data_IF_566648041299
#
_entry.id   IF_566648041299
#
_cell.length_a   1.000
_cell.length_b   1.000
_cell.length_c   1.000
_cell.angle_alpha   90.00
_cell.angle_beta   90.00
_cell.angle_gamma   90.00
#
_symmetry.space_group_name_H-M   'P 1'
#
loop_
_entity.id
_entity.type
_entity.pdbx_description
1 polymer ?
#
# COMPACT_ATOMS: atom_id res chain seq x y z
N UNK A 1 29.00 30.82 -15.00
CA UNK A 1 29.42 29.09 -15.36
C UNK A 1 28.80 28.41 -14.50
N UNK A 2 28.05 27.86 -13.42
CA UNK A 2 27.30 27.06 -12.81
C UNK A 2 25.64 27.51 -13.16
N UNK A 3 25.85 29.02 -13.14
CA UNK A 3 24.22 29.57 -13.37
C UNK A 3 23.83 29.26 -15.08
N UNK A 4 24.86 29.60 -15.95
CA UNK A 4 24.54 29.36 -17.38
C UNK A 4 24.64 27.72 -17.49
N UNK A 5 25.13 26.71 -16.56
CA UNK A 5 24.87 25.43 -17.52
C UNK A 5 23.03 25.09 -16.29
N UNK A 6 22.99 25.75 -15.45
CA UNK A 6 21.31 25.41 -15.24
C UNK A 6 20.47 25.82 -16.11
N UNK A 7 20.81 27.24 -16.44
CA UNK A 7 19.70 27.56 -17.70
C UNK A 7 20.03 27.10 -19.05
N UNK A 8 21.14 26.87 -19.45
CA UNK A 8 21.04 25.26 -20.40
C UNK A 8 20.16 24.35 -20.18
N UNK A 9 21.07 23.28 -18.75
CA UNK A 9 19.77 22.06 -18.63
C UNK A 9 18.46 22.62 -18.95
N UNK A 10 17.66 23.83 -18.46
CA UNK A 10 16.20 24.10 -18.31
C UNK A 10 16.07 24.49 -19.86
N UNK A 11 16.62 25.02 -20.69
CA UNK A 11 16.37 25.60 -21.84
C UNK A 11 16.29 24.11 -23.19
N UNK A 12 17.02 23.31 -22.46
CA UNK A 12 17.19 21.45 -23.01
C UNK A 12 15.63 20.82 -23.24
N UNK A 13 15.18 21.06 -21.77
CA UNK A 13 14.20 20.53 -20.73
C UNK A 13 12.85 20.94 -21.50
N UNK A 14 12.82 22.65 -20.96
CA UNK A 14 11.58 23.43 -21.37
C UNK A 14 10.67 23.15 -22.19
N UNK A 15 11.09 23.13 -23.86
CA UNK A 15 10.26 22.75 -24.47
C UNK A 15 10.00 21.47 -24.64
N UNK A 16 10.33 20.24 -24.38
CA UNK A 16 9.97 19.11 -24.18
C UNK A 16 9.16 18.76 -23.72
N UNK A 17 8.64 19.25 -22.41
CA UNK A 17 7.61 19.09 -20.99
C UNK A 17 6.61 19.92 -21.82
N UNK A 18 6.56 21.14 -22.00
CA UNK A 18 5.43 22.13 -22.91
C UNK A 18 5.10 21.33 -24.06
N UNK A 19 5.85 20.33 -24.84
CA UNK A 19 5.18 19.45 -25.76
C UNK A 19 4.34 18.51 -24.94
N UNK A 20 5.17 18.03 -24.57
CA UNK A 20 3.92 16.95 -23.29
C UNK A 20 2.85 17.26 -23.16
N UNK A 21 3.19 18.49 -22.36
CA UNK A 21 1.57 18.68 -21.60
C UNK A 21 0.69 19.38 -22.76
N UNK A 22 1.26 20.05 -23.43
CA UNK A 22 0.14 20.66 -24.87
C UNK A 22 -0.58 18.59 -25.06
N UNK A 23 0.32 18.01 -25.53
CA UNK A 23 -0.06 16.48 -26.00
C UNK A 23 -0.99 15.80 -25.01
N UNK A 24 -0.67 15.90 -23.48
CA UNK A 24 -1.76 15.60 -22.89
C UNK A 24 -2.96 15.98 -22.70
N UNK A 25 -2.97 17.55 -22.86
CA UNK A 25 -4.23 18.61 -22.50
C UNK A 25 -4.77 18.51 -23.79
N UNK A 26 -4.36 18.07 -24.97
CA UNK A 26 -5.13 17.94 -26.09
C UNK A 26 -5.80 16.37 -26.22
N UNK A 27 -4.77 15.60 -25.64
CA UNK A 27 -5.97 14.24 -25.67
C UNK A 27 -7.11 14.16 -24.55
N UNK A 28 -6.63 15.04 -23.08
CA UNK A 28 -7.49 15.05 -22.13
C UNK A 28 -8.56 15.71 -22.68
N UNK A 29 -8.57 16.40 -23.51
CA UNK A 29 -9.53 17.23 -24.06
C UNK A 29 -10.80 16.94 -25.10
N UNK A 30 -10.47 15.65 -25.98
CA UNK A 30 -10.49 15.25 -26.80
C UNK A 30 -11.72 14.21 -26.20
N UNK A 31 -10.58 13.11 -25.12
CA UNK A 31 -11.26 12.18 -24.48
C UNK A 31 -12.73 12.67 -23.69
N UNK A 32 -12.42 13.49 -23.03
CA UNK A 32 -13.68 14.61 -22.45
C UNK A 32 -14.85 14.83 -23.05
N UNK A 33 -14.64 15.33 -24.34
CA UNK A 33 -15.53 15.85 -25.60
C UNK A 33 -16.06 14.32 -26.11
N UNK A 34 -15.57 13.46 -26.57
CA UNK A 34 -16.13 11.99 -26.52
C UNK A 34 -17.17 11.52 -25.58
N UNK A 35 -16.43 11.72 -24.38
CA UNK A 35 -17.49 11.15 -23.22
C UNK A 35 -18.29 11.59 -22.80
N UNK A 36 -18.45 13.19 -23.31
CA UNK A 36 -19.53 14.11 -22.99
C UNK A 36 -20.53 14.12 -24.44
N UNK A 37 -19.95 13.77 -25.12
CA UNK A 37 -21.41 13.20 -26.63
C UNK A 37 -21.29 12.05 -26.96
N UNK A 38 -20.56 10.61 -26.40
CA UNK A 38 -21.84 9.50 -26.42
C UNK A 38 -22.30 8.95 -25.45
N UNK A 39 -22.28 9.66 -24.33
CA UNK A 39 -22.98 9.58 -23.54
C UNK A 39 -23.09 8.22 -22.30
N UNK A 40 -21.29 8.37 -22.11
CA UNK A 40 -20.97 7.17 -21.41
C UNK A 40 -21.62 7.08 -19.80
N UNK A 41 -22.48 8.04 -19.74
CA UNK A 41 -23.81 8.45 -18.39
C UNK A 41 -24.31 6.82 -18.17
N UNK A 42 -24.16 5.99 -19.41
CA UNK A 42 -24.60 5.19 -19.12
C UNK A 42 -23.94 3.62 -18.53
N UNK A 43 -22.58 3.92 -18.80
CA UNK A 43 -21.51 2.91 -18.05
C UNK A 43 -21.92 3.22 -16.20
N UNK A 44 -21.84 4.42 -16.19
CA UNK A 44 -22.21 4.61 -14.79
C UNK A 44 -23.17 3.48 -13.97
N UNK A 45 -24.57 3.21 -14.69
CA UNK A 45 -25.31 2.62 -13.60
C UNK A 45 -24.58 1.44 -14.36
N UNK A 46 -24.07 0.68 -14.45
CA UNK A 46 -23.66 -0.88 -15.14
C UNK A 46 -22.68 -1.22 -13.86
N UNK A 47 -21.51 0.22 -13.40
CA UNK A 47 -20.55 0.04 -12.69
C UNK A 47 -21.27 0.51 -11.24
N UNK A 48 -22.03 1.17 -10.88
CA UNK A 48 -22.78 1.13 -9.96
C UNK A 48 -23.26 -0.27 -9.34
N UNK A 49 -24.49 -0.97 -10.48
CA UNK A 49 -24.93 -2.04 -10.36
C UNK A 49 -23.91 -3.42 -9.97
N UNK A 50 -23.19 -3.01 -10.83
CA UNK A 50 -21.61 -4.07 -10.22
C UNK A 50 -20.92 -4.34 -8.74
N UNK A 51 -20.90 -2.66 -8.64
CA UNK A 51 -19.75 -2.47 -7.54
C UNK A 51 -21.30 -2.84 -6.14
N UNK A 52 -22.35 -2.47 -6.21
CA UNK A 52 -23.57 -2.71 -5.07
C UNK A 52 -23.63 -4.64 -5.32
N UNK A 53 -23.61 -5.41 -6.65
CA UNK A 53 -23.33 -7.03 -6.41
C UNK A 53 -22.31 -7.68 -5.94
N UNK A 54 -20.91 -7.12 -6.33
CA UNK A 54 -19.74 -6.91 -5.91
C UNK A 54 -19.53 -7.32 -3.93
N UNK A 55 -20.05 -6.11 -3.26
CA UNK A 55 -20.20 -5.67 -2.16
C UNK A 55 -21.30 -6.26 -1.66
N UNK A 56 -22.74 -6.76 -1.99
CA UNK A 56 -23.48 -7.23 -1.35
C UNK A 56 -23.65 -8.82 -1.08
N UNK A 57 -22.41 -9.25 -2.52
CA UNK A 57 -22.74 -11.11 -2.81
C UNK A 57 -21.49 -11.65 -2.72
N UNK A 58 -20.33 -10.96 -3.34
CA UNK A 58 -19.02 -11.52 -3.24
C UNK A 58 -18.19 -11.23 -2.02
N UNK A 59 -18.19 -9.91 -1.87
CA UNK A 59 -16.29 -9.12 -1.21
C UNK A 59 -17.22 -9.97 0.38
N UNK A 60 -18.10 -10.45 1.26
CA UNK A 60 -18.03 -11.28 2.24
C UNK A 60 -17.35 -12.83 2.05
N UNK A 61 -18.05 -13.11 0.94
CA UNK A 61 -17.39 -14.52 0.73
C UNK A 61 -15.73 -14.63 0.58
N UNK A 62 -15.28 -13.58 -0.13
CA UNK A 62 -13.85 -13.35 -0.65
C UNK A 62 -13.40 -13.20 0.85
N UNK A 63 -13.21 -12.37 1.56
CA UNK A 63 -13.18 -12.26 2.81
C UNK A 63 -13.15 -13.62 3.16
N UNK A 64 -14.12 -14.50 3.67
CA UNK A 64 -14.04 -15.68 4.28
C UNK A 64 -12.73 -16.32 3.29
N UNK A 65 -12.78 -16.24 2.23
CA UNK A 65 -11.59 -17.04 1.21
C UNK A 65 -10.32 -16.67 1.53
N UNK A 66 -10.00 -15.03 1.71
CA UNK A 66 -8.66 -14.81 2.55
C UNK A 66 -8.60 -15.45 3.69
N UNK A 67 -9.52 -15.31 4.71
CA UNK A 67 -8.70 -15.50 6.29
C UNK A 67 -8.99 -16.88 6.23
N UNK A 68 -9.60 -17.62 5.09
CA UNK A 68 -8.59 -19.22 5.40
C UNK A 68 -7.22 -19.48 4.46
N UNK A 69 -7.02 -18.68 2.99
CA UNK A 69 -6.23 -18.70 2.44
C UNK A 69 -4.47 -18.53 3.31
N UNK A 70 -4.97 -16.67 3.42
CA UNK A 70 -3.79 -16.29 4.26
C UNK A 70 -2.69 -17.62 5.24
N UNK A 71 -3.68 -18.25 6.24
CA UNK A 71 -3.06 -18.86 7.12
C UNK A 71 -2.48 -20.22 6.26
N UNK A 72 -3.20 -20.43 5.37
CA UNK A 72 -3.03 -22.25 4.38
C UNK A 72 -1.38 -21.39 3.99
N UNK A 73 -1.44 -20.35 3.44
CA UNK A 73 0.10 -19.82 2.74
C UNK A 73 1.41 -19.77 3.93
N UNK A 74 0.81 -18.66 4.46
CA UNK A 74 1.42 -18.16 5.54
C UNK A 74 2.20 -19.44 6.50
N UNK A 75 1.46 -19.84 7.29
CA UNK A 75 2.27 -21.13 7.73
C UNK A 75 3.14 -21.83 7.34
N UNK A 76 3.27 -22.97 6.43
CA UNK A 76 3.95 -23.65 5.70
C UNK A 76 5.14 -23.06 4.96
N UNK A 77 4.77 -21.70 4.48
CA UNK A 77 6.55 -20.58 4.68
C UNK A 77 6.86 -20.54 5.61
N UNK A 78 5.98 -20.16 6.54
CA UNK A 78 6.94 -19.95 8.35
C UNK A 78 7.51 -20.99 8.88
N UNK A 79 6.54 -22.36 8.36
CA UNK A 79 7.37 -23.53 8.63
C UNK A 79 8.67 -24.06 8.26
N UNK A 80 8.67 -23.33 7.23
CA UNK A 80 9.80 -23.83 6.60
C UNK A 80 10.96 -23.16 6.80
N UNK A 81 11.01 -21.54 6.75
CA UNK A 81 11.70 -20.69 7.90
C UNK A 81 12.27 -21.07 9.04
N UNK A 82 11.43 -21.37 10.01
CA UNK A 82 11.70 -21.80 11.05
C UNK A 82 12.34 -23.91 11.18
N UNK A 83 12.32 -24.57 10.27
CA UNK A 83 12.78 -25.69 10.02
C UNK A 83 14.60 -24.90 9.90
N UNK A 84 14.89 -24.18 8.41
CA UNK A 84 16.14 -23.50 8.31
C UNK A 84 16.63 -22.63 9.19
N UNK A 85 16.15 -22.34 10.15
CA UNK A 85 16.54 -21.56 11.69
C UNK A 85 16.58 -22.37 13.01
N UNK A 86 16.38 -23.67 12.94
CA UNK A 86 16.20 -24.60 13.29
C UNK A 86 17.65 -25.09 13.14
N UNK A 87 18.34 -25.70 11.93
CA UNK A 87 19.60 -26.06 11.62
C UNK A 87 20.52 -25.11 11.40
N UNK A 88 19.96 -23.70 11.15
CA UNK A 88 21.39 -22.67 10.96
C UNK A 88 22.28 -22.93 12.55
N UNK A 89 23.62 -22.61 12.07
CA UNK A 89 24.66 -22.54 13.48
C UNK A 89 25.02 -21.31 13.49
N UNK A 90 24.18 -20.28 13.28
CA UNK A 90 24.78 -18.94 13.77
C UNK A 90 25.23 -18.06 12.66
N UNK A 91 26.54 -18.76 11.94
CA UNK A 91 27.56 -18.19 11.45
C UNK A 91 27.14 -18.16 9.71
N UNK A 92 26.32 -18.72 9.40
CA UNK A 92 26.10 -19.63 7.82
C UNK A 92 24.98 -18.09 7.21
N UNK A 93 26.02 -16.96 6.67
CA UNK A 93 25.27 -15.69 6.01
C UNK A 93 24.11 -16.38 5.11
N UNK A 94 24.58 -16.79 4.00
CA UNK A 94 23.84 -17.50 2.93
C UNK A 94 22.99 -17.84 3.73
N UNK A 95 22.59 -19.08 4.68
CA UNK A 95 21.23 -19.51 5.46
C UNK A 95 20.63 -18.51 6.12
N UNK A 96 20.92 -17.65 6.80
CA UNK A 96 20.62 -16.46 7.38
C UNK A 96 19.41 -15.48 6.28
N UNK A 97 20.65 -15.01 4.86
CA UNK A 97 19.62 -14.61 3.95
C UNK A 97 18.23 -15.16 3.67
N UNK A 98 18.67 -16.74 3.16
CA UNK A 98 17.43 -17.36 3.02
C UNK A 98 16.35 -17.10 3.74
N UNK A 99 16.46 -17.04 5.12
CA UNK A 99 15.38 -17.59 6.52
C UNK A 99 14.62 -15.89 6.24
N UNK A 100 15.91 -14.84 6.27
CA UNK A 100 15.20 -13.36 6.02
C UNK A 100 14.61 -13.08 4.65
N UNK A 101 14.93 -13.96 3.47
CA UNK A 101 13.80 -13.53 2.44
C UNK A 101 12.73 -14.44 2.62
N UNK A 102 12.64 -15.37 3.33
CA UNK A 102 11.06 -16.40 3.28
C UNK A 102 10.54 -15.84 4.35
N UNK A 103 11.23 -15.08 5.67
CA UNK A 103 10.47 -14.32 6.95
C UNK A 103 9.86 -12.93 6.38
N UNK A 104 10.45 -12.01 5.24
CA UNK A 104 10.46 -11.24 4.66
C UNK A 104 9.01 -11.30 3.57
N UNK A 105 8.89 -12.59 3.01
CA UNK A 105 7.74 -13.01 2.01
C UNK A 105 6.69 -12.82 2.74
N UNK A 106 6.96 -13.97 3.82
CA UNK A 106 5.54 -14.42 4.28
C UNK A 106 4.83 -12.98 5.34
N UNK A 107 5.82 -12.27 5.80
CA UNK A 107 5.02 -10.98 6.37
C UNK A 107 4.24 -9.93 5.01
N UNK A 108 4.93 -10.18 3.85
CA UNK A 108 4.50 -9.18 2.72
C UNK A 108 3.23 -10.24 2.34
N UNK A 109 3.06 -10.96 2.39
CA UNK A 109 1.70 -11.85 2.25
C UNK A 109 0.56 -11.62 3.44
N UNK A 110 1.14 -11.88 4.16
CA UNK A 110 0.28 -11.21 5.55
C UNK A 110 -0.28 -9.92 5.46
N UNK A 111 0.51 -8.41 5.10
CA UNK A 111 0.28 -7.55 4.85
C UNK A 111 -0.78 -7.12 3.89
N UNK A 112 0.18 -8.09 2.89
CA UNK A 112 -1.20 -8.35 1.71
C UNK A 112 -2.33 -8.09 1.38
N UNK A 113 -2.57 -9.71 2.52
CA UNK A 113 -4.13 -10.08 2.82
C UNK A 113 -4.90 -9.02 3.58
N UNK A 114 -3.52 -8.63 4.59
CA UNK A 114 -4.61 -7.22 5.34
C UNK A 114 -4.89 -6.42 4.66
N UNK A 115 -4.53 -5.72 3.35
CA UNK A 115 -4.75 -4.81 2.79
C UNK A 115 -5.72 -4.91 2.14
N UNK A 116 -5.77 -5.96 1.30
CA UNK A 116 -6.96 -6.82 0.50
C UNK A 116 -8.66 -6.71 1.80
N UNK A 117 -7.92 -7.03 2.85
CA UNK A 117 -9.54 -7.20 4.10
C UNK A 117 -10.22 -5.68 3.93
N UNK A 118 -9.39 -4.72 4.25
CA UNK A 118 -9.91 -3.55 4.37
C UNK A 118 -10.06 -3.44 3.05
N UNK A 119 -9.88 -3.12 1.68
CA UNK A 119 -11.04 -3.24 0.92
C UNK A 119 -12.03 -3.84 0.75
N UNK A 120 -12.01 -5.32 0.98
CA UNK A 120 -13.09 -5.96 1.16
C UNK A 120 -14.44 -5.67 2.26
N UNK A 121 -13.93 -5.15 3.09
CA UNK A 121 -14.94 -4.38 4.55
C UNK A 121 -15.34 -3.17 3.56
N UNK A 122 -14.63 -2.62 3.22
CA UNK A 122 -14.69 -0.89 2.52
C UNK A 122 -16.04 -1.42 1.59
N UNK A 123 -16.18 -2.37 0.51
CA UNK A 123 -16.90 -2.90 -0.50
C UNK A 123 -17.78 -3.70 0.02
N UNK A 124 -17.73 -3.89 1.67
CA UNK A 124 -19.42 -4.57 1.89
C UNK A 124 -19.98 -3.77 2.35
N UNK A 125 -19.32 -2.60 2.87
CA UNK A 125 -19.98 -1.58 3.98
C UNK A 125 -20.86 -0.78 2.76
N UNK A 126 -20.33 -0.81 1.56
CA UNK A 126 -20.87 0.53 0.20
C UNK A 126 -22.39 0.12 -0.05
N UNK A 127 -22.97 -1.11 0.31
CA UNK A 127 -24.13 -1.05 -0.25
C UNK A 127 -24.75 -0.58 1.34
N UNK A 128 -24.53 0.27 1.84
CA UNK A 128 -24.79 0.58 3.08
C UNK A 128 -26.37 -0.20 4.08
N UNK A 129 -27.47 0.99 4.54
CA UNK A 129 -28.11 0.27 5.16
C UNK A 129 -29.38 -0.54 4.74
N UNK A 130 -29.34 -0.71 3.48
CA UNK A 130 -30.23 -1.89 2.50
C UNK A 130 -29.79 -3.06 2.72
N UNK A 131 -28.60 -3.39 3.59
CA UNK A 131 -27.88 -4.67 3.95
C UNK A 131 -28.55 -5.17 4.99
N UNK A 132 -29.44 -3.91 5.66
CA UNK A 132 -30.37 -4.62 7.09
C UNK A 132 -31.58 -4.62 6.15
N UNK A 133 -32.17 -4.56 5.62
CA UNK A 133 -33.60 -4.52 4.53
C UNK A 133 -33.51 -6.52 4.68
N UNK A 134 -32.95 -7.48 4.89
CA UNK A 134 -33.46 -8.62 4.89
C UNK A 134 -32.26 -9.15 5.62
N UNK A 135 -32.64 -10.11 6.62
CA UNK A 135 -31.90 -11.15 7.14
C UNK A 135 -30.80 -12.03 6.77
N UNK A 136 -30.63 -11.79 5.19
CA UNK A 136 -29.88 -13.08 4.58
C UNK A 136 -28.62 -11.99 4.50
N UNK A 137 -28.56 -10.89 4.16
CA UNK A 137 -27.83 -9.64 3.49
C UNK A 137 -27.21 -9.20 5.37
N UNK A 138 -27.91 -8.98 6.06
CA UNK A 138 -27.50 -8.79 7.31
C UNK A 138 -26.28 -9.64 8.18
N UNK A 139 -27.04 -11.49 7.74
CA UNK A 139 -25.78 -12.53 8.13
C UNK A 139 -24.78 -12.31 7.21
N UNK A 140 -25.06 -12.45 5.95
CA UNK A 140 -23.38 -11.68 5.12
C UNK A 140 -22.42 -10.66 5.60
N UNK A 141 -23.16 -9.48 6.18
CA UNK A 141 -22.45 -8.20 6.57
C UNK A 141 -21.58 -8.76 7.95
N UNK A 142 -22.24 -9.85 8.90
CA UNK A 142 -21.86 -9.85 9.87
C UNK A 142 -21.14 -11.30 9.90
N UNK A 143 -20.84 -12.17 8.52
CA UNK A 143 -19.56 -12.81 8.82
C UNK A 143 -18.93 -12.18 7.87
N UNK A 144 -18.86 -11.10 7.26
CA UNK A 144 -17.60 -10.20 6.29
C UNK A 144 -17.08 -9.62 7.56
N UNK A 145 -17.32 -9.00 8.35
CA UNK A 145 -16.51 -8.65 9.72
C UNK A 145 -15.82 -9.51 10.58
N UNK A 146 -17.04 -10.75 10.89
CA UNK A 146 -16.35 -11.71 11.69
C UNK A 146 -14.81 -12.67 11.14
N UNK A 147 -14.98 -12.33 9.81
CA UNK A 147 -13.82 -12.93 8.93
C UNK A 147 -12.75 -11.45 8.53
N UNK A 148 -13.25 -10.33 8.66
CA UNK A 148 -12.49 -9.23 9.03
C UNK A 148 -11.28 -9.16 10.07
N UNK A 149 -11.97 -9.01 10.96
CA UNK A 149 -11.53 -9.71 12.63
C UNK A 149 -10.66 -10.88 12.91
N UNK A 150 -11.02 -11.82 11.82
CA UNK A 150 -10.06 -12.75 11.94
C UNK A 150 -8.87 -12.61 11.40
N UNK A 151 -8.62 -12.04 10.08
CA UNK A 151 -7.59 -11.80 9.40
C UNK A 151 -6.62 -10.79 9.90
N UNK A 152 -7.43 -10.10 11.04
CA UNK A 152 -6.26 -8.79 11.89
C UNK A 152 -5.77 -9.31 12.80
N UNK A 153 -6.65 -10.56 13.21
CA UNK A 153 -5.42 -11.16 14.67
C UNK A 153 -4.79 -12.41 14.01
N UNK A 154 -5.01 -13.42 12.58
CA UNK A 154 -4.00 -13.77 11.97
C UNK A 154 -2.94 -12.79 11.63
N UNK A 155 -3.03 -11.77 11.08
CA UNK A 155 -1.88 -10.81 10.98
C UNK A 155 -1.08 -10.49 12.03
N UNK A 156 -1.74 -10.21 12.97
CA UNK A 156 -0.77 -10.18 14.21
C UNK A 156 0.15 -11.18 14.57
N UNK A 157 -0.38 -11.81 14.50
CA UNK A 157 0.21 -13.34 15.24
C UNK A 157 1.03 -13.53 14.33
N UNK A 158 0.84 -13.57 12.79
CA UNK A 158 2.00 -14.03 12.12
C UNK A 158 2.99 -13.02 12.38
N UNK A 159 2.66 -11.68 12.11
CA UNK A 159 3.89 -10.42 12.37
C UNK A 159 4.64 -11.64 13.69
N UNK A 160 3.94 -11.38 14.61
CA UNK A 160 4.84 -11.62 15.77
C UNK A 160 5.58 -12.56 15.51
N UNK A 161 4.95 -14.18 14.83
CA UNK A 161 6.07 -14.90 14.80
C UNK A 161 7.02 -14.60 13.93
N UNK A 162 6.88 -14.41 13.15
CA UNK A 162 8.43 -13.79 12.37
C UNK A 162 8.96 -12.76 12.64
N UNK A 163 8.48 -11.56 13.65
CA UNK A 163 9.41 -10.70 14.26
C UNK A 163 10.34 -11.79 15.41
N UNK A 164 9.69 -12.52 16.06
CA UNK A 164 10.06 -13.38 17.44
C UNK A 164 11.65 -14.34 16.40
N UNK A 165 11.00 -14.89 15.05
CA UNK A 165 11.94 -15.62 14.28
C UNK A 165 13.28 -14.85 13.97
N UNK A 166 12.69 -13.56 13.12
CA UNK A 166 14.21 -12.65 13.22
C UNK A 166 15.00 -12.36 14.67
N UNK A 167 14.38 -12.58 15.63
CA UNK A 167 15.30 -11.59 16.88
C UNK A 167 15.86 -13.27 17.35
N UNK A 168 15.96 -14.10 16.61
CA UNK A 168 16.63 -15.38 17.45
C UNK A 168 17.94 -15.77 16.23
N UNK A 169 17.77 -15.24 14.75
CA UNK A 169 19.00 -14.46 14.32
C UNK A 169 19.79 -13.45 14.34
N UNK A 170 19.15 -11.78 15.65
CA UNK A 170 19.46 -11.04 15.44
C UNK A 170 19.55 -10.65 17.33
N UNK A 171 19.68 -11.43 18.11
CA UNK A 171 19.70 -10.75 19.90
C UNK A 171 19.82 -9.35 20.21
N UNK A 172 20.48 -9.15 19.56
CA UNK A 172 20.45 -7.83 19.97
C UNK A 172 18.83 -6.56 19.82
N UNK A 173 18.11 -6.93 18.55
CA UNK A 173 16.51 -6.60 18.64
C UNK A 173 15.65 -6.85 19.59
N UNK A 174 15.49 -5.90 20.50
CA UNK A 174 14.50 -6.43 21.96
C UNK A 174 13.57 -5.50 22.08
N UNK A 175 12.66 -4.90 20.73
CA UNK A 175 11.46 -4.20 20.25
C UNK A 175 10.30 -5.45 20.41
N UNK A 176 9.37 -5.15 21.12
CA UNK A 176 7.91 -6.02 20.85
C UNK A 176 7.13 -5.94 19.69
N UNK A 177 6.69 -6.40 18.89
CA UNK A 177 5.62 -6.29 17.76
C UNK A 177 4.68 -5.77 18.53
N UNK A 178 4.02 -5.73 20.16
CA UNK A 178 3.40 -4.92 20.81
C UNK A 178 3.73 -3.27 21.37
N UNK A 179 4.69 -3.10 21.02
CA UNK A 179 5.18 -2.03 21.02
C UNK A 179 4.09 -0.69 20.36
N UNK A 180 3.92 0.18 21.09
CA UNK A 180 2.69 1.24 19.95
C UNK A 180 4.21 1.91 19.27
N UNK A 181 5.40 1.98 19.84
CA UNK A 181 6.31 2.67 18.82
C UNK A 181 7.64 1.09 18.41
N UNK A 182 7.14 0.03 17.86
CA UNK A 182 7.80 -0.74 17.31
C UNK A 182 8.47 -0.38 16.27
N UNK A 183 8.31 0.16 15.39
CA UNK A 183 8.59 0.44 14.12
C UNK A 183 10.20 1.42 14.62
N UNK A 184 9.82 2.40 15.65
CA UNK A 184 10.92 3.45 16.06
C UNK A 184 11.84 2.27 16.83
N UNK A 185 11.22 1.36 17.95
CA UNK A 185 12.47 0.56 18.66
C UNK A 185 13.40 -0.39 17.81
N UNK A 186 12.36 -0.92 16.97
CA UNK A 186 13.39 -1.84 15.92
C UNK A 186 14.62 -0.99 15.34
N UNK A 187 14.18 -0.05 14.57
CA UNK A 187 15.13 1.02 14.00
C UNK A 187 16.13 1.31 14.81
N UNK A 188 15.89 1.76 16.04
CA UNK A 188 17.23 1.90 17.25
C UNK A 188 17.52 0.48 17.88
N UNK A 189 17.44 -0.08 17.52
CA UNK A 189 18.48 -1.42 17.93
C UNK A 189 19.02 -1.86 16.79
N UNK A 190 19.03 -1.39 15.26
CA UNK A 190 19.53 -1.84 14.15
C UNK A 190 21.18 -1.05 14.28
N UNK A 191 21.43 -1.70 13.71
CA UNK A 191 23.20 -1.17 13.46
C UNK A 191 23.20 -0.23 12.39
N UNK A 192 24.55 0.85 11.98
CA UNK A 192 24.19 1.47 10.86
C UNK A 192 24.09 1.06 9.48
N UNK A 193 24.64 -0.22 9.41
CA UNK A 193 24.73 -0.69 7.83
C UNK A 193 23.02 -1.05 7.29
N UNK A 194 22.28 -2.03 8.64
CA UNK A 194 20.75 -1.34 8.35
C UNK A 194 19.70 -0.42 8.65
N UNK A 195 20.53 0.14 9.21
CA UNK A 195 19.78 1.85 8.78
C UNK A 195 19.85 2.30 7.55
N UNK A 196 20.89 2.31 7.52
CA UNK A 196 21.43 2.16 5.67
C UNK A 196 20.44 1.54 4.73
N UNK A 197 20.40 0.48 5.08
CA UNK A 197 19.82 -0.51 4.24
C UNK A 197 18.12 -0.25 4.27
N UNK A 198 17.15 0.16 5.49
CA UNK A 198 15.80 0.51 5.58
C UNK A 198 15.50 2.00 4.83
N UNK A 199 16.98 2.72 5.13
CA UNK A 199 16.69 4.12 4.18
C UNK A 199 16.42 3.92 2.78
N UNK A 200 17.62 3.26 2.17
CA UNK A 200 17.23 2.69 0.82
C UNK A 200 16.30 2.43 0.05
N UNK A 201 15.44 1.78 0.85
CA UNK A 201 14.10 0.46 0.97
C UNK A 201 12.90 1.72 0.97
N UNK A 202 13.53 1.93 2.16
CA UNK A 202 12.40 3.71 2.30
C UNK A 202 11.76 4.77 1.11
N UNK A 203 13.48 4.70 0.64
CA UNK A 203 13.38 5.59 0.01
C UNK A 203 13.08 5.54 -1.25
N UNK A 204 13.21 4.17 -2.03
CA UNK A 204 12.45 3.18 -2.88
C UNK A 204 10.76 3.27 -2.77
N UNK A 205 10.08 2.36 -1.95
CA UNK A 205 9.09 2.57 -1.01
C UNK A 205 8.36 4.10 -1.35
N UNK A 206 9.00 5.37 -1.11
CA UNK A 206 8.29 6.84 -1.11
C UNK A 206 8.31 6.83 -2.62
N UNK A 207 9.28 6.64 -3.55
CA UNK A 207 8.83 7.12 -4.80
C UNK A 207 8.48 6.43 -5.69
N UNK A 208 8.07 5.15 -5.29
CA UNK A 208 7.17 4.12 -6.08
C UNK A 208 5.44 4.91 -5.51
N UNK A 209 5.23 5.30 -4.05
CA UNK A 209 3.98 5.48 -3.64
C UNK A 209 3.83 7.16 -4.24
N UNK A 210 4.46 8.13 -4.83
CA UNK A 210 4.68 9.24 -5.18
C UNK A 210 4.59 9.43 -7.18
N UNK A 211 4.64 8.18 -7.62
CA UNK A 211 4.34 7.70 -9.01
C UNK A 211 2.73 7.30 -9.04
N UNK A 212 3.00 5.77 -7.60
CA UNK A 212 1.08 5.70 -8.34
C UNK A 212 0.28 6.78 -7.69
N UNK A 213 0.63 7.55 -6.79
CA UNK A 213 -0.84 8.48 -6.17
C UNK A 213 -0.46 9.40 -7.44
N UNK A 214 0.12 10.00 -8.12
CA UNK A 214 0.06 11.04 -9.53
C UNK A 214 -0.68 10.28 -10.21
N UNK A 215 -0.89 9.09 -10.79
CA UNK A 215 -1.22 8.12 -11.54
C UNK A 215 -2.69 8.04 -11.11
N UNK A 216 -2.78 7.82 -10.16
CA UNK A 216 -4.01 7.06 -9.45
C UNK A 216 -5.08 8.27 -9.06
N UNK A 217 -4.30 9.90 -9.29
CA UNK A 217 -5.06 11.14 -9.16
C UNK A 217 -5.57 11.88 -10.66
N UNK A 218 -4.91 11.56 -11.35
CA UNK A 218 -5.21 11.29 -12.63
C UNK A 218 -6.59 10.36 -13.47
N UNK A 219 -6.02 9.33 -13.32
CA UNK A 219 -7.38 8.06 -13.49
C UNK A 219 -8.42 8.27 -12.73
N UNK A 220 -8.63 8.48 -11.62
CA UNK A 220 -9.46 9.18 -10.61
C UNK A 220 -10.46 10.39 -10.86
N UNK A 221 -9.31 11.32 -11.22
CA UNK A 221 -9.82 12.84 -12.30
C UNK A 221 -11.02 11.91 -13.60
N UNK A 222 -10.17 11.12 -14.08
CA UNK A 222 -11.47 11.06 -15.72
C UNK A 222 -12.32 9.97 -14.73
N UNK A 223 -12.23 8.88 -13.96
CA UNK A 223 -13.39 8.06 -13.49
C UNK A 223 -14.31 8.94 -12.71
N UNK A 224 -14.12 10.47 -12.59
CA UNK A 224 -15.33 10.47 -11.77
C UNK A 224 -15.53 11.41 -13.37
N UNK A 225 -15.50 12.29 -14.17
CA UNK A 225 -15.93 12.70 -15.12
C UNK A 225 -16.48 11.14 -16.05
N UNK A 226 -16.19 10.22 -16.23
CA UNK A 226 -16.76 8.98 -16.80
C UNK A 226 -17.81 8.00 -16.10
N UNK A 227 -17.41 7.80 -14.65
CA UNK A 227 -18.58 7.21 -14.11
C UNK A 227 -19.60 7.35 -12.96
N UNK A 228 -19.56 8.82 -12.78
CA UNK A 228 -20.01 9.70 -11.54
C UNK A 228 -19.32 9.39 -10.12
N UNK A 229 -17.96 8.96 -10.30
CA UNK A 229 -17.67 7.73 -8.85
C UNK A 229 -17.70 9.30 -8.05
N UNK A 230 -17.40 10.63 -7.94
CA UNK A 230 -17.48 12.07 -7.77
C UNK A 230 -15.88 12.35 -7.72
N UNK A 231 -15.69 13.49 -6.42
CA UNK A 231 -14.05 14.06 -6.12
C UNK A 231 -13.86 12.87 -4.48
N UNK A 232 -14.35 12.28 -3.96
CA UNK A 232 -14.10 11.75 -2.81
C UNK A 232 -12.83 10.55 -2.85
N UNK A 233 -13.18 9.63 -3.75
CA UNK A 233 -11.67 9.00 -4.07
C UNK A 233 -10.67 9.64 -4.20
N UNK A 234 -10.58 10.41 -5.36
CA UNK A 234 -9.13 11.07 -5.77
C UNK A 234 -8.63 12.13 -4.13
N UNK A 235 -9.49 12.92 -3.40
CA UNK A 235 -9.38 13.92 -2.64
C UNK A 235 -8.69 12.74 -1.56
N UNK A 236 -9.24 11.59 -1.26
CA UNK A 236 -7.97 10.31 -0.63
C UNK A 236 -6.85 10.09 -0.82
N UNK A 237 -6.47 9.78 -2.31
CA UNK A 237 -5.37 9.95 -2.58
C UNK A 237 -4.57 10.98 -2.65
N UNK A 238 -5.32 11.97 -2.94
CA UNK A 238 -4.22 13.56 -2.89
C UNK A 238 -3.74 13.65 -0.97
N UNK A 239 -4.87 13.50 -0.01
CA UNK A 239 -4.46 13.46 1.02
C UNK A 239 -3.01 12.62 1.18
N UNK A 240 -3.09 11.35 1.17
CA UNK A 240 -2.18 10.71 1.34
C UNK A 240 -0.66 10.82 0.25
N UNK A 241 -0.95 11.40 -0.53
CA UNK A 241 0.00 12.00 -1.81
C UNK A 241 0.65 13.23 -0.33
N UNK A 242 -0.18 13.96 0.00
CA UNK A 242 -0.11 15.62 0.29
C UNK A 242 1.12 15.19 2.11
N UNK A 243 0.32 14.39 2.36
CA UNK A 243 1.10 14.04 3.56
C UNK A 243 2.68 12.86 3.36
N UNK A 244 2.75 12.33 2.81
CA UNK A 244 3.91 11.90 2.02
C UNK A 244 5.00 12.89 1.64
N UNK A 245 4.87 13.44 0.61
CA UNK A 245 5.45 14.98 0.49
C UNK A 245 5.82 15.43 1.46
N UNK A 246 4.73 15.96 2.85
CA UNK A 246 5.12 16.89 3.58
C UNK A 246 5.41 16.46 4.85
N UNK A 247 5.55 15.23 4.90
CA UNK A 247 6.75 14.63 6.12
C UNK A 247 8.40 14.79 4.89
N UNK A 248 8.60 14.25 4.43
CA UNK A 248 9.65 14.05 3.56
C UNK A 248 9.93 15.92 3.73
N UNK A 249 9.70 16.77 3.09
CA UNK A 249 9.79 18.09 3.07
C UNK A 249 10.50 18.37 4.65
N UNK A 250 9.21 18.30 5.15
CA UNK A 250 9.92 18.42 6.85
C UNK A 250 11.02 17.86 7.53
N UNK A 251 11.19 16.58 6.94
CA UNK A 251 12.49 15.92 8.07
C UNK A 251 13.49 16.21 6.94
N UNK A 252 13.44 16.66 5.70
CA UNK A 252 14.25 17.25 4.66
C UNK A 252 15.06 18.86 5.43
N UNK A 253 14.24 19.88 5.70
CA UNK A 253 14.35 20.74 6.18
C UNK A 253 15.15 20.67 7.54
N UNK A 254 14.62 19.73 8.50
CA UNK A 254 15.55 19.47 9.70
C UNK A 254 17.05 19.17 9.48
N UNK A 255 16.78 17.92 8.68
CA UNK A 255 18.55 17.50 7.99
C UNK A 255 19.30 18.84 7.65
N UNK A 256 18.54 19.54 6.86
CA UNK A 256 19.07 20.88 6.58
C UNK A 256 19.93 21.59 7.54
N UNK A 257 18.86 22.22 8.44
CA UNK A 257 19.18 22.94 9.77
C UNK A 257 20.34 22.39 10.32
N UNK A 258 20.34 20.76 10.65
CA UNK A 258 21.91 20.09 11.08
C UNK A 258 22.61 20.16 10.33
N UNK A 259 23.15 20.52 9.23
CA UNK A 259 23.81 20.69 8.51
C UNK A 259 24.28 19.68 7.02
N UNK A 260 23.32 18.84 7.15
CA UNK A 260 23.43 17.74 6.43
C UNK A 260 22.08 18.31 5.05
N UNK A 261 22.92 19.09 3.72
CA UNK A 261 22.12 19.44 2.99
C UNK A 261 21.67 18.17 2.09
N UNK A 262 20.23 18.33 1.66
CA UNK A 262 20.03 17.74 0.81
C UNK A 262 19.68 18.00 -0.47
N UNK A 263 19.37 19.47 -0.48
CA UNK A 263 19.26 20.28 -1.66
C UNK A 263 20.32 20.97 -1.81
#
# INVERSE_FOLDING_TARGET
MKNDEIRAANRKALPKFLLFTLVCAVIGGIAGYCAARYGLDQLSGVVANASAFFGARIAPWLMVAVAVITPAVCIPMYRHAKALLASWDGEDEDTSSVIDGKLSAVLWASSASLVLAFFLIAATYSVGFASFDSWESAVLIFIGIAAFLAILVESILIQQKCVDAAKQMSPEKKASIYDMQFQKKWVDDCDEAEKIMIGKCAFKAYSAVNRVCAIAAIVLAICALVFGIGFLPSLAVCIIWMVNLSVYCKEAMRYAKAGNKIF
#
